data_IF_395548508068
#
_entry.id   IF_395548508068
#
_cell.length_a   1.000
_cell.length_b   1.000
_cell.length_c   1.000
_cell.angle_alpha   90.00
_cell.angle_beta   90.00
_cell.angle_gamma   90.00
#
_symmetry.space_group_name_H-M   'P 1'
#
loop_
_entity.id
_entity.type
_entity.pdbx_description
1 polymer ?
#
# COMPACT_ATOMS: atom_id res chain seq x y z
N UNK A 1 -9.42 15.25 -21.83
CA UNK A 1 -9.81 15.33 -20.42
C UNK A 1 -9.14 13.49 -19.90
N UNK A 2 -9.80 12.79 -19.91
CA UNK A 2 -9.34 11.76 -19.38
C UNK A 2 -7.65 11.65 -19.32
N UNK A 3 -7.13 11.81 -20.99
CA UNK A 3 -5.69 11.44 -21.11
C UNK A 3 -4.78 12.13 -20.43
N UNK A 4 -5.37 13.59 -20.60
CA UNK A 4 -4.94 14.69 -20.14
C UNK A 4 -4.42 14.86 -18.63
N UNK A 5 -5.60 14.44 -17.87
CA UNK A 5 -6.05 13.87 -16.14
C UNK A 5 -4.28 12.59 -16.06
N UNK A 6 -4.76 12.08 -16.91
CA UNK A 6 -3.41 10.55 -16.93
C UNK A 6 -2.25 10.98 -16.97
N UNK A 7 -2.43 11.74 -17.77
CA UNK A 7 -0.67 12.43 -18.37
C UNK A 7 -0.35 13.35 -17.72
N UNK A 8 -1.02 14.51 -16.83
CA UNK A 8 -0.63 14.77 -15.21
C UNK A 8 -0.67 14.46 -14.00
N UNK A 9 -1.10 13.14 -14.04
CA UNK A 9 -0.80 12.32 -12.78
C UNK A 9 0.17 11.51 -12.74
N UNK A 10 0.91 11.18 -14.35
CA UNK A 10 1.55 9.87 -14.64
C UNK A 10 3.02 9.86 -13.55
N UNK A 11 3.72 11.09 -13.20
CA UNK A 11 4.71 11.31 -12.42
C UNK A 11 4.47 11.36 -10.89
N UNK A 12 3.57 11.16 -10.34
CA UNK A 12 2.93 11.00 -9.10
C UNK A 12 2.58 9.46 -8.67
N UNK A 13 2.12 8.63 -10.14
CA UNK A 13 2.04 7.68 -9.70
C UNK A 13 3.53 6.82 -10.05
N UNK A 14 4.12 7.37 -11.13
CA UNK A 14 5.72 6.34 -11.17
C UNK A 14 6.31 6.77 -9.57
N UNK A 15 6.24 8.07 -8.87
CA UNK A 15 7.07 8.06 -7.78
C UNK A 15 6.62 6.53 -6.65
N UNK A 16 5.00 6.55 -6.76
CA UNK A 16 4.91 5.28 -5.92
C UNK A 16 5.10 4.30 -6.27
N UNK A 17 5.40 3.88 -7.63
CA UNK A 17 6.30 2.17 -7.88
C UNK A 17 7.21 2.55 -7.70
N UNK A 18 8.13 3.63 -8.11
CA UNK A 18 9.36 4.14 -7.32
C UNK A 18 10.05 3.56 -5.96
N UNK A 19 8.57 3.89 -4.83
CA UNK A 19 9.12 3.98 -3.14
C UNK A 19 8.67 2.28 -3.08
N UNK A 20 8.00 1.47 -4.07
CA UNK A 20 7.17 0.30 -3.45
C UNK A 20 8.61 -0.15 -3.91
N UNK A 21 9.44 -0.27 -5.04
CA UNK A 21 10.65 -1.07 -5.57
C UNK A 21 12.15 -0.54 -4.24
N UNK A 22 12.17 0.65 -3.82
CA UNK A 22 13.29 0.72 -3.24
C UNK A 22 12.60 -0.15 -1.66
N UNK A 23 11.38 -0.09 -1.58
CA UNK A 23 10.96 -0.65 -0.06
C UNK A 23 11.13 -2.16 -0.21
N UNK A 24 11.08 -3.36 -1.12
CA UNK A 24 11.04 -4.41 -1.31
C UNK A 24 13.04 -4.45 -1.68
N UNK A 25 13.29 -3.50 -1.99
CA UNK A 25 15.01 -3.39 -2.46
C UNK A 25 15.80 -3.55 -0.77
N UNK A 26 15.22 -2.87 0.43
CA UNK A 26 15.45 -2.17 1.42
C UNK A 26 15.20 -3.64 2.46
N UNK A 27 13.72 -4.76 1.67
CA UNK A 27 13.32 -5.63 3.48
C UNK A 27 14.45 -6.97 3.20
N UNK A 28 14.84 -7.19 4.03
CA UNK A 28 15.88 -8.60 4.52
C UNK A 28 14.97 -9.94 3.36
N UNK A 29 15.73 -10.58 3.44
CA UNK A 29 15.80 -11.66 1.97
C UNK A 29 14.39 -12.58 2.82
N UNK A 30 14.30 -12.72 4.17
CA UNK A 30 13.07 -14.13 4.78
C UNK A 30 11.74 -13.34 4.54
N UNK A 31 12.02 -11.65 4.82
CA UNK A 31 10.57 -11.10 4.61
C UNK A 31 10.11 -10.56 2.96
N UNK A 32 11.16 -10.78 2.28
CA UNK A 32 10.82 -10.17 0.80
C UNK A 32 10.41 -11.59 0.02
N UNK A 33 10.79 -12.43 0.64
CA UNK A 33 10.02 -13.95 -0.17
C UNK A 33 8.44 -14.50 0.47
N UNK A 34 7.99 -13.64 1.90
CA UNK A 34 6.98 -13.79 2.31
C UNK A 34 5.98 -12.14 1.74
N UNK A 35 6.60 -11.36 0.91
CA UNK A 35 5.59 -10.28 0.46
C UNK A 35 5.54 -10.58 -1.23
N UNK A 36 6.18 -11.50 -1.91
CA UNK A 36 6.21 -12.43 -2.97
C UNK A 36 4.93 -12.94 -2.99
N UNK A 37 5.10 -14.11 -1.93
CA UNK A 37 3.84 -14.85 -1.75
C UNK A 37 2.45 -14.37 -1.31
N UNK A 38 2.30 -13.66 -0.26
CA UNK A 38 1.60 -12.64 -0.13
C UNK A 38 1.10 -11.33 -0.49
N UNK A 39 1.56 -10.53 -1.32
CA UNK A 39 1.78 -9.60 -1.89
C UNK A 39 1.35 -8.24 -1.07
N UNK A 40 0.82 -7.39 -1.59
CA UNK A 40 0.73 -5.85 -1.23
C UNK A 40 -0.54 -5.58 -1.13
N UNK A 41 -0.72 -5.12 0.39
CA UNK A 41 -2.38 -4.78 0.33
C UNK A 41 -2.58 -2.82 0.37
N UNK A 42 -3.11 -2.33 -0.44
CA UNK A 42 -3.32 -0.92 -0.74
C UNK A 42 -4.52 -0.39 0.36
N UNK A 43 -4.14 0.75 1.12
CA UNK A 43 -5.45 1.39 1.70
C UNK A 43 -5.08 3.12 1.66
N UNK A 44 -6.21 3.56 1.82
CA UNK A 44 -6.37 5.08 2.20
C UNK A 44 -6.63 5.44 0.52
N UNK A 45 -7.43 6.94 0.46
CA UNK A 45 -8.46 7.43 -0.18
C UNK A 45 -7.07 7.40 -1.69
N UNK A 46 -6.01 7.03 -1.94
CA UNK A 46 -4.95 6.74 -3.15
C UNK A 46 -5.41 5.86 -3.99
N UNK A 47 -5.12 4.80 -3.03
CA UNK A 47 -5.65 3.17 -3.33
C UNK A 47 -7.17 3.24 -4.18
N UNK A 48 -8.33 4.13 -4.33
CA UNK A 48 -9.30 4.60 -4.91
C UNK A 48 -8.92 4.35 -6.40
N UNK A 49 -7.50 5.25 -6.75
CA UNK A 49 -7.59 5.88 -8.27
C UNK A 49 -7.59 4.54 -9.21
N UNK A 50 -8.38 4.83 -9.91
CA UNK A 50 -8.43 3.94 -11.25
C UNK A 50 -7.52 3.07 -11.84
N UNK A 51 -7.62 2.02 -11.65
CA UNK A 51 -6.72 0.90 -12.10
C UNK A 51 -5.23 0.78 -11.28
N UNK A 52 -5.07 1.43 -10.32
CA UNK A 52 -3.69 1.99 -9.78
C UNK A 52 -3.36 0.74 -9.14
N UNK A 53 -4.21 -0.27 -8.82
CA UNK A 53 -4.13 -1.42 -8.30
C UNK A 53 -3.37 -2.65 -9.32
N UNK A 54 -4.09 -2.49 -10.62
CA UNK A 54 -3.97 -3.27 -11.74
C UNK A 54 -2.07 -2.87 -12.35
N UNK A 55 -2.13 -1.44 -12.15
CA UNK A 55 -1.12 -1.14 -13.16
C UNK A 55 0.22 -1.55 -11.82
N UNK A 56 -0.02 -1.41 -10.71
CA UNK A 56 0.87 -1.97 -9.64
C UNK A 56 1.56 -2.99 -10.19
N UNK A 57 0.38 -3.91 -9.73
CA UNK A 57 0.39 -5.68 -10.19
C UNK A 57 1.66 -5.77 -11.88
N UNK A 58 0.78 -5.19 -12.67
CA UNK A 58 1.49 -5.66 -13.85
C UNK A 58 3.07 -4.91 -13.85
N UNK A 59 3.58 -3.61 -12.64
CA UNK A 59 5.10 -3.40 -13.02
C UNK A 59 5.73 -3.81 -12.00
N UNK A 60 4.98 -4.78 -10.82
CA UNK A 60 5.86 -5.12 -9.48
C UNK A 60 5.85 -6.44 -10.17
N UNK A 61 5.23 -7.44 -10.85
CA UNK A 61 4.78 -8.83 -11.12
C UNK A 61 4.36 -9.50 -9.62
N UNK A 62 4.10 -8.45 -8.66
CA UNK A 62 3.44 -9.01 -6.76
C UNK A 62 1.81 -8.58 -7.08
N UNK A 63 1.40 -9.49 -6.41
CA UNK A 63 -0.31 -10.01 -5.62
C UNK A 63 -0.31 -8.42 -5.27
N UNK A 64 -1.27 -7.52 -5.82
CA UNK A 64 -1.78 -6.22 -5.43
C UNK A 64 -3.43 -6.59 -4.87
N UNK A 65 -3.87 -6.14 -3.20
CA UNK A 65 -5.39 -6.31 -3.37
C UNK A 65 -5.44 -4.62 -2.24
N UNK A 66 -6.60 -4.26 -2.80
CA UNK A 66 -7.29 -3.33 -2.25
C UNK A 66 -8.29 -3.87 -0.79
N UNK A 67 -7.94 -2.82 0.40
CA UNK A 67 -8.17 -3.51 1.52
C UNK A 67 -10.51 -3.19 1.22
N UNK A 68 -10.65 -4.12 2.13
CA UNK A 68 -12.37 -4.17 1.93
C UNK A 68 -12.75 -2.60 2.19
N UNK A 69 -12.87 -1.54 2.83
CA UNK A 69 -12.77 -0.31 3.23
C UNK A 69 -11.37 0.52 3.45
N UNK A 70 -10.71 1.11 2.12
CA UNK A 70 -9.35 1.74 2.45
C UNK A 70 -9.94 3.34 3.01
N UNK A 71 -11.15 3.95 3.02
CA UNK A 71 -10.95 4.78 3.35
C UNK A 71 -11.40 4.81 5.10
N UNK A 72 -11.60 3.76 5.56
CA UNK A 72 -11.97 3.74 6.98
C UNK A 72 -10.40 2.97 7.60
N UNK A 73 -9.49 2.27 6.86
CA UNK A 73 -8.65 1.52 7.74
C UNK A 73 -8.15 1.98 8.58
N UNK A 74 -7.32 3.44 8.43
CA UNK A 74 -6.38 3.80 9.32
C UNK A 74 -7.11 3.92 10.67
N UNK A 75 -8.88 4.85 10.63
CA UNK A 75 -9.39 5.30 11.99
C UNK A 75 -9.83 3.64 12.66
N UNK A 76 -10.16 2.20 11.60
CA UNK A 76 -10.70 1.20 12.76
C UNK A 76 -9.21 0.62 13.00
N UNK A 77 -8.17 0.87 12.53
CA UNK A 77 -6.56 0.20 13.12
C UNK A 77 -6.29 1.15 14.20
N UNK A 78 -6.32 2.40 14.17
CA UNK A 78 -6.14 3.12 15.16
C UNK A 78 -7.21 2.51 16.55
N UNK A 79 -8.45 2.49 16.36
CA UNK A 79 -9.60 2.35 17.04
C UNK A 79 -9.03 0.52 17.89
N UNK A 80 -8.74 -0.47 16.95
CA UNK A 80 -8.64 -1.46 17.52
C UNK A 80 -7.34 -1.59 18.16
N UNK A 81 -6.26 -0.76 18.15
CA UNK A 81 -5.06 -0.86 18.91
C UNK A 81 -5.16 0.16 20.15
N UNK A 82 -5.96 0.81 20.46
CA UNK A 82 -6.32 1.22 21.80
C UNK A 82 -7.42 0.37 22.33
N UNK A 83 -7.95 -0.52 22.03
CA UNK A 83 -8.91 -1.76 22.75
C UNK A 83 -7.30 -2.89 23.18
N UNK A 84 -6.60 -3.03 22.48
CA UNK A 84 -5.18 -3.73 23.02
C UNK A 84 -4.18 -2.63 23.71
N UNK A 85 -4.58 -2.46 24.80
CA UNK A 85 -4.13 -1.73 26.01
C UNK A 85 -2.48 -2.04 25.90
N UNK A 86 -1.84 -3.36 25.82
CA UNK A 86 -0.75 -3.66 26.41
C UNK A 86 0.05 -4.11 24.64
N UNK A 87 -0.92 -4.13 23.55
CA UNK A 87 0.47 -3.79 22.24
C UNK A 87 0.44 -2.23 22.02
N UNK A 88 -0.71 -1.30 22.31
CA UNK A 88 -0.56 0.10 22.55
C UNK A 88 0.60 0.68 23.66
N UNK A 89 1.20 0.05 24.74
CA UNK A 89 2.00 0.56 25.60
C UNK A 89 3.47 0.01 24.67
N UNK A 90 3.56 -1.04 23.96
CA UNK A 90 4.74 -1.59 22.94
C UNK A 90 4.90 -0.29 21.66
N UNK A 91 3.81 0.19 21.60
CA UNK A 91 4.29 1.19 20.28
C UNK A 91 4.15 2.89 20.52
N UNK A 92 3.75 2.84 21.97
CA UNK A 92 4.20 3.94 22.53
C UNK A 92 6.32 3.97 23.31
N UNK A 93 6.09 2.88 23.59
CA UNK A 93 7.58 3.33 24.11
C UNK A 93 8.51 2.99 22.86
#
# INVERSE_FOLDING_TARGET
NSDEIREAIQEQIDAILETIKVALEQTPPELAGEIVDRGIVLTGGGALLKNLDHFLRLKTGLPIMLTEDPLSTVVLGSGKALEEIELLKDVLS
#
